data_IF_131832949518
#
_entry.id   IF_131832949518
#
_cell.length_a   1.000
_cell.length_b   1.000
_cell.length_c   1.000
_cell.angle_alpha   90.00
_cell.angle_beta   90.00
_cell.angle_gamma   90.00
#
_symmetry.space_group_name_H-M   'P 1'
#
loop_
_entity.id
_entity.type
_entity.pdbx_description
1 polymer ?
#
# COMPACT_ATOMS: atom_id res chain seq x y z
N UNK A 1 -73.47 -8.12 14.47
CA UNK A 1 -71.74 -8.14 14.26
C UNK A 1 -71.09 -7.22 15.10
N UNK A 2 -70.40 -7.70 15.73
CA UNK A 2 -69.03 -6.82 16.06
C UNK A 2 -68.58 -5.99 15.20
N UNK A 3 -68.25 -6.16 13.92
CA UNK A 3 -67.11 -5.28 13.03
C UNK A 3 -65.79 -5.95 13.34
N UNK A 4 -65.33 -6.62 14.12
CA UNK A 4 -64.03 -7.00 14.12
C UNK A 4 -63.59 -7.69 12.92
N UNK A 5 -62.40 -7.97 13.05
CA UNK A 5 -61.30 -8.71 11.65
C UNK A 5 -60.76 -9.76 12.79
N UNK A 6 -61.04 -11.07 12.20
CA UNK A 6 -60.90 -12.32 12.89
C UNK A 6 -59.63 -12.46 13.84
N UNK A 7 -58.58 -11.67 13.58
CA UNK A 7 -57.78 -11.49 15.04
C UNK A 7 -57.73 -11.04 15.81
N UNK A 8 -58.64 -10.19 15.20
CA UNK A 8 -59.25 -8.71 16.25
C UNK A 8 -60.22 -9.41 17.70
N UNK A 9 -60.37 -10.72 17.25
CA UNK A 9 -61.89 -11.35 18.12
C UNK A 9 -60.63 -12.23 18.53
N UNK A 10 -59.83 -13.24 18.06
CA UNK A 10 -58.80 -14.08 18.91
C UNK A 10 -58.13 -12.96 19.91
N UNK A 11 -57.36 -11.95 19.43
CA UNK A 11 -57.00 -11.14 20.73
C UNK A 11 -57.37 -10.95 21.94
N UNK A 12 -58.96 -10.59 21.66
CA UNK A 12 -60.47 -9.82 22.59
C UNK A 12 -60.10 -11.52 23.32
N UNK A 13 -60.65 -12.96 22.89
CA UNK A 13 -60.77 -14.02 23.32
C UNK A 13 -59.61 -14.31 24.43
N UNK A 14 -58.38 -14.46 24.06
CA UNK A 14 -56.95 -14.39 25.05
C UNK A 14 -56.71 -13.26 25.99
N UNK A 15 -57.51 -12.22 25.81
CA UNK A 15 -57.42 -10.85 26.92
C UNK A 15 -58.63 -10.59 27.31
N UNK A 16 -59.45 -11.82 27.43
CA UNK A 16 -60.65 -11.50 28.50
C UNK A 16 -61.64 -10.26 28.33
N UNK A 17 -61.43 -9.49 27.12
CA UNK A 17 -62.20 -8.93 26.39
C UNK A 17 -63.56 -9.42 25.81
N UNK A 18 -63.60 -10.70 24.98
CA UNK A 18 -64.77 -11.34 25.07
C UNK A 18 -64.57 -12.46 25.85
N UNK A 19 -65.76 -13.05 26.54
CA UNK A 19 -65.21 -14.38 27.13
C UNK A 19 -65.32 -15.13 26.20
N UNK A 20 -64.86 -16.52 26.10
CA UNK A 20 -64.92 -17.16 24.90
C UNK A 20 -65.26 -18.76 26.21
N UNK A 21 -66.33 -19.19 25.59
CA UNK A 21 -67.17 -20.49 26.40
C UNK A 21 -66.49 -22.05 26.57
N UNK A 22 -66.35 -22.92 26.90
CA UNK A 22 -65.59 -24.18 26.27
C UNK A 22 -66.29 -24.76 25.51
N UNK A 23 -67.65 -24.52 24.81
CA UNK A 23 -67.96 -25.42 23.54
C UNK A 23 -67.39 -24.27 22.53
N UNK A 24 -66.66 -23.28 22.43
CA UNK A 24 -65.75 -22.21 21.57
C UNK A 24 -66.72 -21.35 20.96
N UNK A 25 -67.93 -20.98 21.85
CA UNK A 25 -68.78 -19.72 21.84
C UNK A 25 -68.05 -18.55 22.38
N UNK A 26 -69.21 -17.59 22.04
CA UNK A 26 -68.78 -16.63 22.77
C UNK A 26 -70.03 -16.05 23.80
N UNK A 27 -69.83 -15.88 24.97
CA UNK A 27 -71.12 -15.55 25.76
C UNK A 27 -71.77 -14.30 25.60
N UNK A 28 -73.11 -14.40 25.89
CA UNK A 28 -73.91 -13.43 25.30
C UNK A 28 -74.20 -11.90 25.71
N UNK A 29 -74.00 -12.44 27.15
CA UNK A 29 -73.37 -10.82 28.09
C UNK A 29 -72.46 -9.74 27.52
N UNK A 30 -70.93 -10.65 27.22
CA UNK A 30 -69.95 -10.48 26.87
C UNK A 30 -70.08 -9.16 25.58
N UNK A 31 -70.59 -10.49 24.83
CA UNK A 31 -70.99 -9.73 23.11
C UNK A 31 -71.65 -8.76 23.62
N UNK A 32 -73.31 -8.54 23.88
CA UNK A 32 -73.79 -7.53 24.36
C UNK A 32 -73.31 -6.26 24.95
N UNK A 33 -72.23 -6.12 26.30
CA UNK A 33 -71.70 -5.10 26.27
C UNK A 33 -70.65 -4.74 25.69
N UNK A 34 -69.79 -5.34 24.42
CA UNK A 34 -69.43 -5.00 23.60
C UNK A 34 -69.98 -4.48 22.24
N UNK A 35 -71.43 -4.91 22.29
CA UNK A 35 -71.91 -4.03 21.24
C UNK A 35 -72.50 -2.74 21.91
N UNK A 36 -72.71 -2.59 22.88
CA UNK A 36 -73.11 -1.80 23.55
C UNK A 36 -71.96 -0.20 23.83
N UNK A 37 -71.01 -0.57 24.29
CA UNK A 37 -69.52 -0.04 23.99
C UNK A 37 -68.58 -0.10 23.07
N UNK A 38 -68.92 -0.16 21.60
CA UNK A 38 -67.49 -0.80 20.43
C UNK A 38 -66.55 -0.04 20.77
N UNK A 39 -66.42 1.24 20.89
CA UNK A 39 -65.24 2.48 20.46
C UNK A 39 -64.60 1.82 22.09
N UNK A 40 -64.91 1.91 23.21
CA UNK A 40 -64.46 1.27 24.20
C UNK A 40 -63.50 0.00 24.05
N UNK A 41 -64.63 -0.91 23.47
CA UNK A 41 -63.70 -2.07 23.00
C UNK A 41 -62.57 -2.00 22.27
N UNK A 42 -62.86 -1.38 21.38
CA UNK A 42 -61.41 -1.22 20.47
C UNK A 42 -60.23 -0.41 20.66
N UNK A 43 -60.87 0.09 21.92
CA UNK A 43 -59.48 1.21 22.88
C UNK A 43 -58.96 0.39 23.83
N UNK A 44 -59.57 -0.73 24.05
CA UNK A 44 -58.83 -2.09 24.89
C UNK A 44 -57.93 -2.61 24.44
N UNK A 45 -58.70 -3.50 23.13
CA UNK A 45 -58.30 -4.12 22.28
C UNK A 45 -56.95 -3.56 22.06
N UNK A 46 -56.79 -1.94 21.56
CA UNK A 46 -55.66 -1.62 20.87
C UNK A 46 -54.77 -1.44 21.79
N UNK A 47 -54.47 -1.58 22.94
CA UNK A 47 -53.89 -1.80 24.31
C UNK A 47 -53.55 -2.94 24.77
N UNK A 48 -54.08 -3.90 23.88
CA UNK A 48 -53.95 -5.40 24.39
C UNK A 48 -52.87 -5.67 22.91
N UNK A 49 -53.08 -4.86 21.62
CA UNK A 49 -52.07 -5.67 20.85
C UNK A 49 -50.32 -5.66 21.13
N UNK A 50 -49.80 -6.93 20.80
CA UNK A 50 -48.89 -7.31 20.98
C UNK A 50 -48.05 -6.17 19.63
N UNK A 51 -46.50 -5.60 20.43
CA UNK A 51 -45.99 -4.36 19.29
C UNK A 51 -44.56 -4.97 20.06
N UNK A 52 -43.86 -5.30 18.57
CA UNK A 52 -42.33 -5.73 18.62
C UNK A 52 -41.79 -4.24 19.07
N UNK A 53 -39.95 -4.43 19.21
CA UNK A 53 -39.26 -3.07 19.82
C UNK A 53 -39.37 -2.28 18.79
N UNK A 54 -39.74 -2.14 17.24
CA UNK A 54 -39.53 -1.55 16.00
C UNK A 54 -41.05 -0.25 16.04
N UNK A 55 -41.88 -1.30 16.43
CA UNK A 55 -43.26 -0.81 16.80
C UNK A 55 -43.18 0.18 18.08
N UNK A 56 -42.84 -0.87 19.23
CA UNK A 56 -42.97 -0.05 20.51
C UNK A 56 -42.29 1.75 20.20
N UNK A 57 -41.22 1.54 19.76
CA UNK A 57 -39.94 2.55 19.45
C UNK A 57 -40.90 3.80 18.61
N UNK A 58 -41.73 3.20 17.67
CA UNK A 58 -42.35 4.34 16.92
C UNK A 58 -43.77 4.95 17.42
N UNK A 59 -44.09 3.82 18.50
CA UNK A 59 -45.07 4.29 19.60
C UNK A 59 -44.90 5.44 20.50
N UNK A 60 -43.80 5.69 20.90
CA UNK A 60 -43.09 6.25 22.11
C UNK A 60 -42.28 7.22 21.21
N UNK A 61 -42.82 7.77 20.06
CA UNK A 61 -41.17 8.54 18.93
C UNK A 61 -40.08 8.38 19.46
N UNK A 62 -39.17 7.52 19.63
CA UNK A 62 -37.71 6.97 19.39
C UNK A 62 -37.56 5.92 19.21
N UNK A 63 -36.06 5.91 18.99
CA UNK A 63 -35.39 5.19 18.55
C UNK A 63 -35.30 3.53 19.21
N UNK A 64 -35.38 2.92 18.24
CA UNK A 64 -35.46 1.39 19.25
C UNK A 64 -34.70 1.09 20.39
N UNK A 65 -32.92 2.05 20.38
CA UNK A 65 -32.34 1.67 21.12
C UNK A 65 -32.49 2.28 21.86
N UNK A 66 -33.15 3.37 22.23
CA UNK A 66 -33.62 3.76 23.25
C UNK A 66 -34.42 3.30 23.80
N UNK A 67 -35.75 3.41 22.82
CA UNK A 67 -36.84 2.60 23.46
C UNK A 67 -36.23 1.03 24.30
N UNK A 68 -35.61 0.10 23.84
CA UNK A 68 -34.63 -1.08 24.66
C UNK A 68 -34.38 -0.50 25.90
N UNK A 69 -33.48 0.65 25.97
CA UNK A 69 -32.76 1.04 27.54
C UNK A 69 -33.84 1.47 28.26
N UNK A 70 -35.30 2.45 27.93
CA UNK A 70 -36.10 2.60 29.18
C UNK A 70 -36.71 1.28 29.24
N UNK A 71 -37.44 0.38 28.52
CA UNK A 71 -37.67 -0.51 28.60
C UNK A 71 -36.99 -1.58 29.98
N UNK A 72 -35.89 -1.58 29.65
CA UNK A 72 -34.68 -2.19 30.58
C UNK A 72 -34.96 -1.28 31.71
N UNK A 73 -34.75 -0.12 31.95
CA UNK A 73 -34.65 0.58 33.54
C UNK A 73 -36.17 0.28 33.79
N UNK A 74 -37.05 0.84 33.27
CA UNK A 74 -38.02 0.63 33.34
C UNK A 74 -38.69 -0.82 33.96
N UNK A 75 -38.08 -2.06 33.94
CA UNK A 75 -38.28 -3.14 34.12
C UNK A 75 -39.52 -3.82 33.25
N UNK A 76 -39.66 -2.88 31.92
CA UNK A 76 -40.78 -3.70 31.29
C UNK A 76 -40.62 -5.10 30.89
N UNK A 77 -41.78 -6.25 31.35
CA UNK A 77 -41.12 -7.65 30.95
C UNK A 77 -42.35 -7.74 29.32
N UNK A 78 -41.44 -8.61 28.54
CA UNK A 78 -42.16 -8.97 27.51
C UNK A 78 -43.49 -9.69 27.93
N UNK A 79 -44.23 -9.81 26.78
CA UNK A 79 -45.35 -10.67 26.73
C UNK A 79 -45.32 -11.69 25.76
N UNK A 80 -44.59 -11.98 24.95
CA UNK A 80 -44.03 -13.39 24.18
C UNK A 80 -42.84 -13.02 23.43
N UNK A 81 -41.91 -14.29 22.88
CA UNK A 81 -40.64 -14.60 22.79
C UNK A 81 -40.92 -15.32 21.59
N UNK A 82 -40.69 -15.02 19.77
CA UNK A 82 -40.97 -15.96 18.88
C UNK A 82 -39.47 -15.53 17.85
N UNK A 83 -39.15 -16.67 17.72
CA UNK A 83 -38.01 -16.79 16.45
C UNK A 83 -39.05 -16.35 14.90
N UNK A 84 -38.27 -15.69 14.73
CA UNK A 84 -39.06 -15.31 13.31
C UNK A 84 -37.67 -15.72 12.14
N UNK A 85 -37.82 -16.67 11.61
CA UNK A 85 -36.87 -16.58 9.97
C UNK A 85 -37.36 -15.62 9.10
N UNK A 86 -36.27 -14.59 8.78
CA UNK A 86 -36.26 -13.56 7.59
C UNK A 86 -34.50 -13.95 7.15
N UNK A 87 -35.18 -13.64 5.54
CA UNK A 87 -33.59 -13.21 5.20
C UNK A 87 -32.61 -14.54 5.11
N UNK A 88 -33.10 -15.67 5.50
CA UNK A 88 -31.96 -16.75 5.90
C UNK A 88 -31.48 -16.48 7.20
N UNK A 89 -32.36 -16.07 7.88
CA UNK A 89 -31.67 -16.08 9.66
C UNK A 89 -32.76 -15.90 10.82
N UNK A 90 -32.46 -16.64 11.62
CA UNK A 90 -33.93 -16.88 12.80
C UNK A 90 -33.23 -15.29 13.46
N UNK A 91 -34.42 -14.64 13.38
CA UNK A 91 -34.35 -13.10 14.19
C UNK A 91 -35.07 -13.59 15.83
N UNK A 92 -34.45 -13.33 17.07
CA UNK A 92 -35.14 -13.66 17.75
C UNK A 92 -36.25 -12.20 19.08
N UNK A 93 -37.77 -12.31 18.28
CA UNK A 93 -38.48 -11.07 18.40
C UNK A 93 -39.09 -11.36 19.49
N UNK A 94 -39.11 -10.28 20.29
CA UNK A 94 -39.39 -9.95 21.72
C UNK A 94 -40.67 -9.01 21.56
N UNK A 95 -41.85 -9.25 22.16
CA UNK A 95 -43.24 -8.59 21.89
C UNK A 95 -43.31 -7.91 23.45
N UNK A 96 -44.03 -6.99 23.29
CA UNK A 96 -44.52 -5.69 24.35
C UNK A 96 -46.14 -5.83 24.22
N UNK A 97 -46.74 -5.56 24.96
CA UNK A 97 -47.85 -5.30 25.00
C UNK A 97 -48.21 -3.55 24.98
N UNK A 98 -48.90 -3.28 24.29
CA UNK A 98 -48.90 -1.72 23.90
C UNK A 98 -49.18 -0.88 24.88
N UNK A 99 -50.35 -1.63 25.67
CA UNK A 99 -50.60 -0.40 26.79
C UNK A 99 -49.22 -0.57 27.93
N UNK A 100 -48.50 -1.84 28.19
CA UNK A 100 -47.96 -1.04 28.80
C UNK A 100 -46.14 -0.42 28.78
N UNK A 101 -46.14 -0.60 26.65
CA UNK A 101 -45.57 0.56 26.40
C UNK A 101 -45.56 2.21 26.17
N UNK A 102 -47.26 2.31 26.50
CA UNK A 102 -47.85 3.51 26.41
C UNK A 102 -47.46 4.20 28.00
N UNK A 103 -47.52 3.50 29.13
CA UNK A 103 -47.26 3.43 30.05
C UNK A 103 -45.52 4.11 30.34
N UNK A 104 -44.68 3.97 29.02
CA UNK A 104 -42.96 3.81 29.52
C UNK A 104 -43.37 6.00 28.95
N UNK A 105 -43.73 6.56 28.97
CA UNK A 105 -44.27 7.74 27.97
C UNK A 105 -43.31 8.73 28.97
N UNK A 106 -43.64 8.56 30.33
CA UNK A 106 -43.23 9.56 31.51
C UNK A 106 -41.54 9.51 31.56
N UNK A 107 -41.34 8.42 31.34
CA UNK A 107 -40.20 7.77 31.49
C UNK A 107 -39.33 8.11 30.24
N UNK A 108 -39.76 8.36 29.15
CA UNK A 108 -39.07 8.85 27.74
C UNK A 108 -38.98 10.19 27.96
N UNK A 109 -39.56 10.65 28.76
CA UNK A 109 -39.60 12.27 28.89
C UNK A 109 -38.58 12.45 30.13
N UNK A 110 -38.63 12.22 30.82
CA UNK A 110 -37.34 11.99 31.72
C UNK A 110 -36.18 12.33 31.00
N UNK A 111 -35.83 10.81 30.42
CA UNK A 111 -34.71 10.66 29.71
C UNK A 111 -34.22 11.99 28.81
N UNK A 112 -35.43 12.21 28.26
CA UNK A 112 -35.04 13.30 27.21
C UNK A 112 -34.46 14.52 27.85
N UNK A 113 -35.23 15.14 29.32
CA UNK A 113 -34.89 16.24 30.34
C UNK A 113 -33.29 15.89 30.74
N UNK A 114 -33.21 14.20 31.24
CA UNK A 114 -31.40 14.08 31.62
C UNK A 114 -30.65 14.83 30.69
N UNK A 115 -31.26 14.13 29.36
CA UNK A 115 -30.25 14.48 28.15
C UNK A 115 -29.96 15.62 27.71
N UNK A 116 -30.98 16.56 27.59
CA UNK A 116 -30.47 17.76 27.72
C UNK A 116 -29.99 18.60 28.53
N UNK A 117 -29.88 18.09 29.98
CA UNK A 117 -29.35 18.58 30.61
C UNK A 117 -27.63 18.23 30.92
N UNK A 118 -27.73 17.26 30.42
CA UNK A 118 -26.06 16.24 30.72
C UNK A 118 -25.81 17.17 29.25
N UNK A 119 -26.22 17.30 28.04
CA UNK A 119 -25.50 18.28 27.33
C UNK A 119 -24.96 19.80 27.10
N UNK A 120 -25.80 20.32 28.53
CA UNK A 120 -25.73 21.78 28.70
C UNK A 120 -24.48 21.43 29.73
N UNK A 121 -24.31 20.61 30.40
CA UNK A 121 -23.03 20.92 31.47
C UNK A 121 -21.47 20.43 30.25
N UNK A 122 -22.05 19.36 29.63
CA UNK A 122 -20.47 18.97 28.89
C UNK A 122 -20.56 20.04 27.74
N UNK A 123 -21.25 20.54 26.95
CA UNK A 123 -20.75 21.81 26.24
C UNK A 123 -20.00 23.19 27.06
N UNK A 124 -20.31 23.25 28.05
CA UNK A 124 -19.64 24.46 29.68
C UNK A 124 -18.29 23.50 29.53
N UNK A 125 -18.22 22.64 30.18
CA UNK A 125 -16.94 22.17 30.40
C UNK A 125 -16.53 22.16 29.11
N UNK A 126 -16.31 21.69 28.07
CA UNK A 126 -15.78 22.03 26.60
C UNK A 126 -15.32 23.06 26.62
N UNK A 127 -16.44 24.30 26.60
CA UNK A 127 -16.00 25.81 26.78
C UNK A 127 -15.05 26.31 27.93
N UNK A 128 -15.19 25.60 28.69
CA UNK A 128 -13.79 25.80 30.33
C UNK A 128 -12.64 25.29 29.33
N UNK A 129 -12.11 24.22 28.87
CA UNK A 129 -11.51 23.26 28.82
C UNK A 129 -10.75 24.07 27.54
N UNK A 130 -11.62 24.82 26.42
CA UNK A 130 -11.14 25.28 25.31
C UNK A 130 -10.59 26.67 25.71
N UNK A 131 -11.22 27.42 26.81
CA UNK A 131 -10.63 28.51 27.56
C UNK A 131 -9.35 28.49 27.97
N UNK A 132 -9.72 27.40 28.56
CA UNK A 132 -8.16 27.40 29.26
C UNK A 132 -6.84 26.58 28.15
N UNK A 133 -6.89 25.98 27.29
CA UNK A 133 -6.04 25.63 26.47
C UNK A 133 -5.82 27.24 25.68
N UNK A 134 -6.85 27.75 25.58
CA UNK A 134 -6.64 29.48 24.56
C UNK A 134 -5.39 30.01 25.71
N UNK A 135 -5.98 30.31 27.17
CA UNK A 135 -4.80 30.98 28.06
C UNK A 135 -3.37 30.20 27.96
N UNK A 136 -3.46 29.08 27.84
CA UNK A 136 -1.87 28.62 27.56
C UNK A 136 -1.47 28.45 26.51
N UNK A 137 -1.87 28.71 25.31
CA UNK A 137 -1.40 28.61 24.02
C UNK A 137 -1.14 30.42 23.72
N UNK A 138 -1.75 31.01 24.49
CA UNK A 138 -1.69 32.32 24.58
C UNK A 138 -0.20 32.84 25.50
N UNK A 139 0.09 32.13 26.53
CA UNK A 139 1.16 32.39 27.59
C UNK A 139 2.39 31.56 26.62
N UNK A 140 2.27 30.49 26.06
CA UNK A 140 3.54 30.34 25.62
C UNK A 140 3.89 30.74 24.51
N UNK A 141 3.03 31.23 23.45
CA UNK A 141 3.50 32.47 22.58
C UNK A 141 4.15 33.48 23.12
N UNK A 142 3.31 34.08 24.27
CA UNK A 142 4.14 35.45 24.40
C UNK A 142 5.71 34.52 24.89
N UNK A 143 5.61 33.51 26.07
CA UNK A 143 7.10 33.04 26.33
C UNK A 143 8.10 33.16 24.98
N UNK A 144 7.85 32.74 23.68
CA UNK A 144 7.95 32.26 22.52
C UNK A 144 8.97 33.55 22.54
N UNK A 145 8.07 34.63 21.92
CA UNK A 145 7.51 35.79 21.44
C UNK A 145 9.06 36.48 22.13
N UNK A 146 9.25 36.45 23.42
CA UNK A 146 10.68 37.05 24.45
C UNK A 146 11.71 36.48 23.99
N UNK A 147 11.67 34.94 23.75
CA UNK A 147 12.77 34.37 23.67
C UNK A 147 13.33 34.63 21.96
N UNK A 148 11.88 34.64 21.29
CA UNK A 148 13.02 35.38 19.98
C UNK A 148 12.94 36.77 20.14
N UNK A 149 13.13 37.51 20.42
CA UNK A 149 13.97 39.05 20.67
C UNK A 149 14.51 38.79 21.25
N UNK A 150 15.20 37.66 22.49
CA UNK A 150 16.24 37.76 23.05
C UNK A 150 17.26 37.01 22.23
N UNK A 151 16.82 35.93 21.29
CA UNK A 151 17.84 35.26 20.59
C UNK A 151 18.21 36.30 18.75
N UNK A 152 17.51 37.55 18.67
CA UNK A 152 16.79 38.60 17.57
C UNK A 152 19.20 39.20 17.25
N UNK A 153 19.60 38.65 16.39
CA UNK A 153 21.10 39.23 16.05
C UNK A 153 21.51 40.50 16.46
N UNK A 154 21.91 40.87 17.26
CA UNK A 154 22.66 42.60 17.44
C UNK A 154 23.24 42.61 16.20
N UNK A 155 23.83 44.17 16.49
CA UNK A 155 23.85 44.99 15.10
C UNK A 155 25.55 44.72 15.00
N UNK A 156 26.32 43.99 15.83
CA UNK A 156 27.44 43.64 15.67
C UNK A 156 27.72 42.08 15.65
N UNK A 157 26.62 41.23 15.32
CA UNK A 157 26.60 39.83 15.51
C UNK A 157 27.33 39.79 14.02
N UNK A 158 27.90 38.36 14.18
CA UNK A 158 28.53 37.90 13.07
C UNK A 158 27.46 37.32 11.67
N UNK A 159 28.31 37.38 10.03
CA UNK A 159 27.55 36.52 9.31
C UNK A 159 26.42 35.62 9.18
N UNK A 160 27.23 34.92 10.37
CA UNK A 160 26.56 33.13 10.46
C UNK A 160 25.00 33.36 11.49
N UNK A 161 25.16 34.25 12.38
CA UNK A 161 24.31 34.46 13.28
C UNK A 161 23.16 35.74 12.47
N UNK A 162 23.21 36.60 12.16
CA UNK A 162 22.10 37.11 10.92
C UNK A 162 21.58 36.18 10.29
N UNK A 163 22.34 35.30 8.86
CA UNK A 163 22.43 34.33 8.18
C UNK A 163 21.18 33.48 9.02
N UNK A 164 21.24 32.65 9.84
CA UNK A 164 20.65 31.51 10.51
C UNK A 164 19.32 31.97 11.00
N UNK A 165 19.40 33.69 11.52
CA UNK A 165 18.07 34.29 12.12
C UNK A 165 17.25 34.07 10.80
N UNK A 166 17.67 35.23 9.28
CA UNK A 166 16.68 35.30 8.28
C UNK A 166 16.51 34.40 8.09
N UNK A 167 16.93 32.60 7.79
CA UNK A 167 17.03 31.46 7.26
C UNK A 167 15.59 31.35 8.13
N UNK A 168 15.66 31.32 9.19
CA UNK A 168 14.64 30.57 10.18
C UNK A 168 13.37 31.38 9.80
N UNK A 169 13.59 32.69 9.51
CA UNK A 169 12.27 33.48 9.48
C UNK A 169 11.79 33.22 8.37
N UNK A 170 12.13 33.20 7.02
CA UNK A 170 12.10 32.92 6.26
C UNK A 170 11.59 31.63 5.65
N UNK A 171 12.19 30.47 6.30
CA UNK A 171 11.15 28.96 6.70
C UNK A 171 10.08 29.37 6.98
N UNK A 172 9.59 30.30 8.25
CA UNK A 172 8.38 30.70 8.54
C UNK A 172 7.41 31.54 7.71
N UNK A 173 7.96 32.26 7.56
CA UNK A 173 7.60 33.25 6.22
C UNK A 173 6.75 32.42 5.26
N UNK A 174 7.17 31.41 4.59
CA UNK A 174 7.25 30.84 3.42
C UNK A 174 8.03 31.27 1.96
N UNK A 175 8.59 32.50 2.30
CA UNK A 175 9.02 33.17 0.86
C UNK A 175 10.68 33.05 1.01
N UNK A 176 10.93 32.88 0.55
CA UNK A 176 12.65 32.82 -0.34
C UNK A 176 12.75 33.28 -1.56
N UNK A 177 13.53 34.66 -1.59
CA UNK A 177 13.91 35.35 -2.47
C UNK A 177 14.92 35.62 -2.68
N UNK A 178 15.96 36.76 -3.88
CA UNK A 178 17.04 36.72 -4.14
C UNK A 178 18.52 36.24 -3.89
N UNK A 179 19.40 36.42 -2.78
CA UNK A 179 20.41 35.97 -3.05
C UNK A 179 19.75 35.03 -1.71
N UNK A 180 19.62 34.95 -1.07
CA UNK A 180 19.41 34.10 0.48
C UNK A 180 18.65 32.56 -0.32
N UNK A 181 17.88 32.80 -1.78
CA UNK A 181 17.36 31.56 -2.04
C UNK A 181 17.64 29.85 -2.08
N UNK A 182 19.51 29.93 -2.06
CA UNK A 182 20.26 29.20 -1.79
C UNK A 182 20.31 28.38 -0.81
N UNK A 183 19.55 29.29 0.36
CA UNK A 183 20.06 28.53 1.57
C UNK A 183 18.87 27.85 1.95
N UNK A 184 17.39 27.66 0.77
CA UNK A 184 16.27 26.98 1.42
C UNK A 184 16.60 25.79 1.73
N UNK A 185 17.44 25.16 1.20
CA UNK A 185 17.38 23.73 2.04
C UNK A 185 18.85 23.06 2.78
N UNK A 186 18.66 24.50 3.07
CA UNK A 186 20.23 24.45 4.30
C UNK A 186 19.44 23.02 5.16
N UNK A 187 20.07 22.37 5.77
CA UNK A 187 19.92 21.76 7.09
C UNK A 187 20.58 22.20 8.08
N UNK A 188 20.00 22.79 9.04
CA UNK A 188 21.07 23.32 10.22
C UNK A 188 19.79 23.34 11.21
N UNK A 189 20.94 22.97 12.22
CA UNK A 189 19.97 22.52 13.81
C UNK A 189 19.32 23.86 14.77
N UNK A 190 19.97 24.79 13.93
CA UNK A 190 20.39 26.36 14.49
C UNK A 190 19.15 26.98 14.17
N UNK A 191 18.82 26.50 13.06
CA UNK A 191 17.42 27.33 11.78
C UNK A 191 16.54 26.48 12.54
N UNK A 192 16.52 25.46 12.23
CA UNK A 192 15.57 24.43 12.86
C UNK A 192 15.03 24.89 14.11
N UNK A 193 15.76 24.91 15.32
CA UNK A 193 15.39 24.94 16.71
C UNK A 193 14.84 26.51 16.53
N UNK A 194 15.57 27.46 16.19
CA UNK A 194 14.81 29.13 15.69
C UNK A 194 13.46 29.00 14.98
N UNK A 195 13.40 28.48 14.04
CA UNK A 195 12.30 28.38 13.08
C UNK A 195 10.91 27.54 13.71
N UNK A 196 10.95 26.84 14.85
CA UNK A 196 10.16 25.99 15.54
C UNK A 196 9.50 27.14 16.51
N UNK A 197 10.66 27.91 17.18
CA UNK A 197 10.40 28.69 18.28
C UNK A 197 9.40 29.95 17.94
N UNK A 198 9.78 30.69 16.59
CA UNK A 198 9.46 31.38 15.55
C UNK A 198 7.78 31.25 15.23
N UNK A 199 7.90 29.95 14.92
CA UNK A 199 6.63 29.19 14.90
C UNK A 199 5.14 29.21 16.16
N UNK A 200 6.23 28.33 17.33
CA UNK A 200 5.15 28.57 18.36
C UNK A 200 4.70 29.91 18.78
N UNK A 201 5.76 31.40 18.28
CA UNK A 201 5.51 32.32 18.97
C UNK A 201 4.29 33.37 18.25
N UNK A 202 4.15 32.70 17.51
CA UNK A 202 2.74 33.27 16.21
C UNK A 202 2.42 34.34 16.01
N UNK A 203 3.89 35.14 15.14
CA UNK A 203 3.85 36.40 14.57
C UNK A 203 2.79 36.56 13.59
N UNK A 204 1.81 37.48 13.15
CA UNK A 204 1.42 37.58 12.21
C UNK A 204 1.84 37.68 10.74
N UNK A 205 1.70 37.75 10.15
CA UNK A 205 2.69 37.84 8.66
C UNK A 205 3.38 39.02 8.47
N UNK A 206 2.42 40.22 8.90
CA UNK A 206 3.31 41.78 8.64
C UNK A 206 4.43 42.11 10.11
N UNK A 207 4.56 40.99 11.11
CA UNK A 207 5.16 41.36 11.98
C UNK A 207 6.45 40.77 11.48
N UNK A 208 6.11 39.42 11.13
CA UNK A 208 7.13 38.83 10.30
C UNK A 208 7.72 39.61 8.87
N UNK A 209 7.19 39.90 8.04
CA UNK A 209 7.86 40.57 7.15
C UNK A 209 8.37 42.12 7.25
N UNK A 210 8.21 42.83 8.26
CA UNK A 210 8.69 44.07 8.71
C UNK A 210 10.27 43.36 9.46
N UNK A 211 10.01 42.00 10.37
CA UNK A 211 11.76 41.34 10.45
C UNK A 211 12.24 41.11 9.29
N UNK A 212 11.94 40.68 8.56
CA UNK A 212 12.60 40.22 7.20
C UNK A 212 13.32 41.65 6.61
N UNK A 213 11.86 42.16 6.34
CA UNK A 213 12.75 43.87 6.03
C UNK A 213 13.91 44.91 6.43
N UNK A 214 13.98 44.37 8.02
CA UNK A 214 14.91 45.17 8.65
C UNK A 214 16.61 44.32 8.65
N UNK A 215 16.30 43.10 8.48
CA UNK A 215 17.42 42.22 8.30
C UNK A 215 17.79 41.93 6.98
N UNK A 216 16.74 42.01 6.19
CA UNK A 216 17.07 41.50 4.51
C UNK A 216 18.37 42.05 3.79
N UNK A 217 18.77 43.21 4.12
CA UNK A 217 20.03 43.67 3.50
C UNK A 217 20.98 43.69 3.86
N UNK A 218 21.32 43.17 5.28
CA UNK A 218 22.45 43.14 5.93
C UNK A 218 22.63 41.24 6.13
N UNK A 219 21.51 40.53 5.42
CA UNK A 219 21.51 39.07 5.55
C UNK A 219 21.94 39.11 3.95
N UNK A 220 21.30 39.95 3.10
CA UNK A 220 21.85 39.83 1.91
C UNK A 220 22.97 40.00 0.80
N UNK A 221 24.10 40.84 2.26
CA UNK A 221 25.17 40.68 1.91
C UNK A 221 26.39 39.64 2.87
N UNK A 222 26.18 39.32 3.58
CA UNK A 222 26.33 37.88 4.80
C UNK A 222 26.39 36.78 3.91
N UNK A 223 24.94 36.43 2.74
CA UNK A 223 24.90 35.72 2.11
C UNK A 223 25.73 35.30 0.95
N UNK A 224 26.13 36.75 0.15
CA UNK A 224 27.03 36.71 -0.38
C UNK A 224 28.62 36.27 -0.71
N UNK A 225 29.00 36.43 0.46
CA UNK A 225 30.06 36.23 1.32
C UNK A 225 30.50 34.88 2.03
N UNK A 226 29.43 34.16 1.86
CA UNK A 226 29.76 32.54 2.07
C UNK A 226 30.20 32.10 1.02
N UNK A 227 31.18 30.90 1.25
CA UNK A 227 31.40 29.87 0.24
C UNK A 227 30.40 28.34 1.09
N UNK A 228 30.34 27.63 -0.23
CA UNK A 228 29.18 26.93 -0.72
C UNK A 228 30.12 25.28 0.13
N UNK A 229 29.20 24.64 0.35
CA UNK A 229 30.31 23.51 1.27
C UNK A 229 30.76 22.85 0.10
N UNK A 230 30.70 22.49 -0.83
CA UNK A 230 31.30 21.94 -2.42
C UNK A 230 32.61 22.85 -2.09
N UNK A 231 32.76 24.31 -2.47
CA UNK A 231 33.80 25.48 -2.21
C UNK A 231 34.49 24.80 -1.06
N UNK A 232 34.22 24.78 0.20
CA UNK A 232 34.82 24.53 1.36
C UNK A 232 35.55 22.87 0.94
N UNK A 233 34.87 22.32 0.67
CA UNK A 233 35.59 20.87 0.88
C UNK A 233 36.58 21.03 -0.06
N UNK A 234 36.32 21.27 -1.82
CA UNK A 234 37.37 21.35 -2.40
C UNK A 234 38.35 22.41 -1.76
N UNK A 235 38.58 23.46 -1.41
CA UNK A 235 39.31 24.25 -0.91
C UNK A 235 39.91 23.60 0.52
N UNK A 236 39.51 23.00 0.64
CA UNK A 236 39.93 22.56 2.46
C UNK A 236 40.36 20.95 2.29
N UNK A 237 40.00 20.64 1.41
CA UNK A 237 40.58 18.58 1.10
C UNK A 237 40.04 17.86 1.99
N UNK A 238 39.03 18.37 2.63
CA UNK A 238 37.97 17.83 3.66
C UNK A 238 36.57 17.88 3.35
N UNK A 239 35.26 16.87 4.08
CA UNK A 239 34.22 17.32 3.87
C UNK A 239 33.59 18.50 4.32
N UNK A 240 32.83 19.66 3.95
CA UNK A 240 32.43 20.72 4.72
C UNK A 240 32.06 20.68 6.21
N UNK A 241 30.71 19.45 6.41
CA UNK A 241 30.37 19.06 7.82
C UNK A 241 31.52 18.87 8.91
N UNK A 242 33.26 18.34 8.53
CA UNK A 242 33.93 18.34 9.22
C UNK A 242 34.73 19.92 9.60
N UNK A 243 34.86 21.21 8.57
CA UNK A 243 34.86 21.66 8.94
C UNK A 243 34.06 22.68 9.64
N UNK A 244 32.76 22.37 9.70
CA UNK A 244 31.42 23.20 10.39
C UNK A 244 31.73 22.78 12.13
N UNK A 245 32.14 21.75 12.46
CA UNK A 245 32.65 21.43 14.31
C UNK A 245 33.31 22.53 14.55
N UNK A 246 34.51 23.39 14.00
CA UNK A 246 35.40 24.44 14.34
C UNK A 246 35.12 25.61 14.05
N UNK A 247 33.80 25.97 12.91
CA UNK A 247 34.12 27.44 12.91
C UNK A 247 32.84 27.82 12.83
N UNK A 248 32.38 28.79 12.30
CA UNK A 248 31.07 29.31 12.64
C UNK A 248 30.64 28.74 11.11
N UNK A 249 29.65 28.33 11.17
CA UNK A 249 28.63 27.93 9.65
C UNK A 249 27.29 28.50 10.19
N UNK A 250 26.82 28.10 8.53
CA UNK A 250 25.01 27.73 8.71
C UNK A 250 25.16 26.22 7.43
N UNK A 251 24.75 25.24 7.64
CA UNK A 251 24.05 24.48 6.93
C UNK A 251 25.64 24.36 6.29
N UNK A 252 26.69 23.85 6.79
CA UNK A 252 27.87 23.97 6.02
C UNK A 252 28.93 24.88 5.24
N UNK A 253 27.90 26.18 5.58
CA UNK A 253 28.34 27.20 4.45
C UNK A 253 29.30 27.66 5.54
N UNK A 254 30.57 28.66 5.19
CA UNK A 254 31.64 29.16 5.50
C UNK A 254 31.88 30.67 5.14
N UNK A 255 32.48 31.51 6.23
CA UNK A 255 32.48 32.66 5.35
C UNK A 255 33.72 32.32 4.89
N UNK A 256 33.62 33.35 3.65
CA UNK A 256 34.95 33.61 2.89
C UNK A 256 35.92 33.80 3.09
N UNK A 257 36.36 34.49 4.21
CA UNK A 257 37.13 35.19 5.23
C UNK A 257 37.49 33.82 5.93
N UNK A 258 36.92 33.21 6.34
CA UNK A 258 37.21 32.04 7.50
C UNK A 258 38.08 30.81 6.84
N UNK A 259 37.07 30.63 5.74
CA UNK A 259 37.49 29.46 4.89
C UNK A 259 38.67 30.34 4.03
N UNK A 260 39.10 31.15 4.09
CA UNK A 260 40.68 31.61 2.98
C UNK A 260 41.47 31.71 4.19
N UNK A 261 41.24 31.88 5.78
CA UNK A 261 42.45 31.65 6.93
C UNK A 261 42.61 30.66 6.68
N UNK A 262 41.74 29.57 6.96
CA UNK A 262 42.32 27.88 7.05
C UNK A 262 42.79 27.49 6.24
N UNK A 263 42.62 27.93 4.47
CA UNK A 263 43.31 27.75 3.56
C UNK A 263 44.79 28.09 3.32
N UNK A 264 45.09 29.97 4.15
CA UNK A 264 46.58 29.98 4.31
C UNK A 264 47.65 29.66 5.86
N UNK A 265 46.77 29.36 6.86
CA UNK A 265 47.32 29.21 7.74
C UNK A 265 45.95 27.48 8.09
N UNK A 266 46.80 26.47 7.99
CA UNK A 266 45.84 25.37 8.45
C UNK A 266 46.16 25.20 9.24
N UNK A 267 45.08 24.67 10.72
CA UNK A 267 45.71 24.60 11.91
C UNK A 267 45.44 22.80 11.97
N UNK A 268 46.34 22.57 13.41
CA UNK A 268 46.70 21.42 13.52
C UNK A 268 45.54 20.43 12.85
N UNK A 269 44.05 20.62 13.67
CA UNK A 269 42.86 19.76 13.77
C UNK A 269 42.67 19.61 11.95
N UNK A 270 43.06 20.17 11.21
CA UNK A 270 42.48 20.70 9.86
C UNK A 270 43.55 19.98 9.35
N UNK A 271 44.94 19.88 9.52
CA UNK A 271 45.92 18.79 8.69
C UNK A 271 45.51 17.60 9.48
N UNK A 272 45.34 17.08 10.74
CA UNK A 272 44.78 15.51 10.93
C UNK A 272 43.82 15.61 10.30
N UNK A 273 42.36 15.75 10.10
CA UNK A 273 41.64 15.54 9.49
C UNK A 273 41.88 15.21 7.54
N UNK A 274 42.32 15.85 7.41
CA UNK A 274 42.98 15.68 5.73
C UNK A 274 43.62 14.20 5.97
N UNK A 275 44.59 13.95 6.80
CA UNK A 275 45.52 12.81 6.60
C UNK A 275 44.34 11.54 6.98
N UNK A 276 43.33 12.11 7.99
CA UNK A 276 42.03 10.74 7.79
C UNK A 276 41.39 10.45 7.25
N UNK A 277 41.17 11.78 6.40
CA UNK A 277 40.43 11.76 4.81
C UNK A 277 41.24 11.29 3.79
N UNK A 278 42.15 11.29 3.46
CA UNK A 278 43.35 10.45 2.81
C UNK A 278 43.35 9.44 3.34
N UNK A 279 43.92 8.73 4.78
CA UNK A 279 43.89 7.59 4.91
C UNK A 279 42.48 6.72 4.57
N UNK A 280 41.27 6.83 4.84
CA UNK A 280 40.12 7.06 4.66
C UNK A 280 39.97 6.34 2.89
N UNK A 281 40.13 7.37 2.07
CA UNK A 281 40.50 6.76 0.62
C UNK A 281 40.71 5.56 0.42
N UNK A 282 42.01 6.13 0.61
CA UNK A 282 43.53 4.54 0.81
C UNK A 282 42.84 3.45 1.04
N UNK A 283 41.86 3.60 1.96
CA UNK A 283 41.22 1.99 2.49
C UNK A 283 40.61 1.36 1.91
N UNK A 284 39.39 2.46 1.07
CA UNK A 284 38.56 2.19 0.33
C UNK A 284 38.78 1.62 -1.51
N UNK A 285 40.53 2.44 -2.06
CA UNK A 285 40.98 2.04 -3.13
C UNK A 285 41.40 0.57 -3.30
N UNK A 286 42.16 0.29 -1.75
CA UNK A 286 42.44 -0.67 -1.32
C UNK A 286 41.33 -2.31 -1.55
N UNK A 287 40.18 -1.82 -0.72
CA UNK A 287 38.93 -2.50 -0.87
C UNK A 287 38.43 -2.91 -2.12
N UNK A 288 38.25 -1.46 -2.72
CA UNK A 288 37.96 -1.70 -4.59
C UNK A 288 38.80 -2.66 -5.12
N UNK A 289 40.23 -2.36 -5.52
CA UNK A 289 41.21 -3.44 -5.92
C UNK A 289 41.13 -4.83 -5.55
N UNK A 290 41.30 -4.76 -4.52
CA UNK A 290 41.43 -6.47 -3.94
C UNK A 290 39.87 -7.28 -3.99
N UNK A 291 38.71 -6.29 -4.36
CA UNK A 291 37.52 -6.69 -5.30
C UNK A 291 37.24 -7.52 -6.32
N UNK A 292 38.18 -6.19 -6.99
CA UNK A 292 38.52 -6.35 -8.29
C UNK A 292 39.78 -7.28 -8.70
N UNK A 293 40.52 -7.42 -7.97
CA UNK A 293 41.53 -8.98 -8.04
C UNK A 293 40.66 -10.44 -7.71
N UNK A 294 39.99 -10.16 -6.76
CA UNK A 294 39.26 -11.27 -6.70
C UNK A 294 38.36 -11.88 -7.55
N UNK A 295 37.17 -10.71 -8.15
CA UNK A 295 36.28 -11.24 -9.49
C UNK A 295 37.18 -11.96 -10.47
N UNK A 296 38.90 -11.02 -10.30
CA UNK A 296 39.24 -11.43 -11.30
C UNK A 296 39.42 -13.32 -11.37
N UNK A 297 40.19 -13.58 -10.63
CA UNK A 297 40.35 -14.75 -9.79
C UNK A 297 39.33 -16.07 -9.79
N UNK A 298 38.23 -15.18 -9.90
CA UNK A 298 37.10 -16.37 -9.64
C UNK A 298 36.18 -16.58 -11.25
N UNK A 299 36.75 -15.20 -12.13
CA UNK A 299 36.20 -15.42 -13.61
C UNK A 299 37.70 -16.27 -13.99
N UNK A 300 38.32 -16.12 -13.63
CA UNK A 300 39.64 -17.60 -14.55
C UNK A 300 39.63 -18.86 -14.12
N UNK A 301 38.83 -19.53 -12.82
CA UNK A 301 38.47 -20.62 -12.11
C UNK A 301 37.04 -21.02 -12.98
N UNK A 302 36.51 -20.01 -13.40
CA UNK A 302 35.37 -20.25 -14.02
C UNK A 302 35.38 -20.60 -15.31
N UNK A 303 36.97 -20.19 -16.13
CA UNK A 303 36.87 -20.62 -17.24
C UNK A 303 37.36 -22.14 -17.28
N UNK A 304 38.35 -21.91 -16.63
CA UNK A 304 39.18 -23.73 -16.73
C UNK A 304 38.40 -24.48 -15.97
N UNK A 305 37.31 -24.58 -15.38
CA UNK A 305 36.46 -25.65 -15.07
C UNK A 305 34.55 -25.54 -16.17
N UNK A 306 34.98 -24.90 -17.18
CA UNK A 306 33.99 -24.43 -18.04
C UNK A 306 33.78 -25.98 -18.97
N UNK A 307 34.78 -26.96 -19.68
CA UNK A 307 34.49 -28.15 -20.53
C UNK A 307 34.91 -28.97 -19.15
N UNK A 308 33.78 -29.82 -19.06
CA UNK A 308 34.37 -31.16 -18.59
C UNK A 308 34.84 -32.57 -19.52
N UNK A 309 35.85 -33.06 -19.88
CA UNK A 309 35.93 -34.34 -20.68
C UNK A 309 34.77 -35.12 -20.23
N UNK A 310 35.10 -36.43 -21.56
CA UNK A 310 33.39 -37.07 -21.00
C UNK A 310 34.12 -38.25 -20.03
N UNK A 311 35.17 -38.38 -20.20
CA UNK A 311 36.43 -39.14 -19.01
C UNK A 311 35.70 -38.28 -17.65
N UNK A 312 35.73 -37.41 -17.24
CA UNK A 312 35.65 -36.65 -16.15
C UNK A 312 34.56 -37.08 -15.78
N UNK A 313 33.29 -37.19 -17.36
CA UNK A 313 31.98 -37.16 -16.47
C UNK A 313 31.55 -38.64 -16.30
N UNK A 314 32.21 -39.49 -16.73
CA UNK A 314 32.40 -40.90 -16.69
C UNK A 314 32.59 -41.36 -15.01
N UNK A 315 33.97 -40.96 -14.66
CA UNK A 315 34.48 -40.75 -13.35
C UNK A 315 33.34 -40.07 -12.28
N UNK A 316 32.59 -39.21 -12.54
CA UNK A 316 31.84 -38.68 -11.95
C UNK A 316 30.00 -39.79 -11.74
N UNK A 317 29.93 -40.29 -12.09
CA UNK A 317 28.33 -40.85 -12.27
C UNK A 317 28.84 -42.59 -12.58
N UNK A 318 30.26 -42.99 -12.56
CA UNK A 318 30.52 -44.49 -12.20
C UNK A 318 30.29 -44.98 -13.46
N UNK A 319 30.22 -44.47 -14.62
CA UNK A 319 29.85 -45.08 -16.14
C UNK A 319 30.60 -45.22 -17.13
N UNK A 320 30.65 -45.97 -18.25
CA UNK A 320 31.74 -45.79 -19.11
C UNK A 320 31.47 -44.53 -19.97
N UNK A 321 32.21 -44.25 -20.82
CA UNK A 321 33.11 -42.94 -21.74
C UNK A 321 31.71 -42.77 -22.54
N UNK A 322 31.36 -44.56 -23.18
CA UNK A 322 30.61 -44.57 -24.20
C UNK A 322 28.97 -44.09 -24.31
N UNK A 323 29.01 -44.30 -22.51
CA UNK A 323 27.65 -44.00 -22.54
C UNK A 323 27.28 -42.47 -22.45
N UNK A 324 28.40 -41.94 -21.57
CA UNK A 324 28.04 -41.16 -21.28
C UNK A 324 28.04 -40.06 -22.61
N UNK A 325 28.91 -40.43 -23.30
CA UNK A 325 28.76 -39.93 -25.03
C UNK A 325 27.81 -39.58 -25.46
N UNK A 326 27.28 -40.85 -25.53
CA UNK A 326 25.92 -41.12 -25.70
C UNK A 326 24.85 -39.96 -25.43
N UNK A 327 24.49 -40.06 -24.20
CA UNK A 327 23.38 -39.27 -23.27
C UNK A 327 24.24 -37.72 -23.15
N UNK A 328 25.04 -37.10 -23.92
CA UNK A 328 25.47 -35.96 -24.26
C UNK A 328 24.50 -35.12 -24.23
N UNK A 329 24.33 -33.57 -23.98
CA UNK A 329 23.37 -32.77 -24.23
C UNK A 329 23.03 -32.36 -25.98
N UNK A 330 22.13 -31.98 -26.36
CA UNK A 330 21.98 -31.56 -27.88
C UNK A 330 23.21 -30.67 -28.12
N UNK A 331 23.48 -29.95 -26.96
CA UNK A 331 24.81 -28.85 -26.96
C UNK A 331 26.60 -29.59 -28.10
N UNK A 332 26.02 -31.25 -27.76
CA UNK A 332 27.48 -31.74 -27.81
C UNK A 332 28.73 -31.97 -27.11
N UNK A 333 28.78 -31.09 -26.08
CA UNK A 333 29.13 -30.94 -24.91
C UNK A 333 28.77 -30.42 -23.18
N UNK A 334 29.55 -30.88 -22.76
CA UNK A 334 29.77 -31.07 -20.69
C UNK A 334 29.76 -29.77 -20.26
N UNK A 335 28.85 -28.99 -20.15
CA UNK A 335 29.02 -27.82 -19.36
C UNK A 335 28.75 -27.73 -17.68
N UNK A 336 30.05 -27.43 -17.16
CA UNK A 336 30.22 -27.76 -15.41
C UNK A 336 28.76 -27.59 -14.90
N UNK A 337 28.02 -26.43 -14.86
CA UNK A 337 26.89 -26.02 -14.34
C UNK A 337 26.00 -26.90 -14.80
N UNK A 338 25.90 -27.28 -15.65
CA UNK A 338 24.88 -28.69 -16.07
C UNK A 338 25.23 -30.01 -15.57
N UNK A 339 26.13 -30.37 -15.92
CA UNK A 339 26.89 -31.65 -14.78
C UNK A 339 26.63 -31.96 -13.38
N UNK A 340 26.87 -30.60 -12.85
CA UNK A 340 26.58 -30.06 -11.54
C UNK A 340 24.83 -30.33 -10.84
N UNK A 341 24.36 -29.64 -11.74
CA UNK A 341 22.95 -29.72 -12.10
C UNK A 341 22.34 -31.67 -11.68
N UNK A 342 22.81 -32.02 -12.76
CA UNK A 342 22.84 -34.18 -12.71
C UNK A 342 23.32 -34.61 -11.87
N UNK A 343 23.85 -34.24 -10.80
CA UNK A 343 24.95 -34.55 -9.64
C UNK A 343 23.58 -34.62 -8.51
N UNK A 344 23.51 -32.89 -8.19
CA UNK A 344 22.49 -32.25 -7.30
C UNK A 344 20.41 -33.76 -7.53
N UNK A 345 20.63 -33.42 -8.97
CA UNK A 345 19.03 -33.83 -8.93
C UNK A 345 18.95 -35.41 -8.84
N UNK A 346 20.19 -36.01 -9.38
CA UNK A 346 20.81 -37.77 -9.54
C UNK A 346 19.25 -38.27 -10.63
N UNK A 347 19.43 -38.71 -11.50
CA UNK A 347 18.56 -38.75 -12.42
C UNK A 347 18.63 -40.05 -12.49
N UNK A 348 17.54 -40.96 -12.33
CA UNK A 348 17.62 -42.27 -12.60
C UNK A 348 18.51 -42.83 -13.64
N UNK A 349 19.07 -42.49 -14.44
CA UNK A 349 19.88 -43.03 -15.51
C UNK A 349 20.84 -42.90 -14.78
N UNK A 350 21.51 -42.40 -14.20
CA UNK A 350 22.80 -41.99 -13.32
C UNK A 350 22.96 -43.41 -12.32
N UNK A 351 22.05 -43.68 -11.97
CA UNK A 351 22.03 -45.09 -10.95
C UNK A 351 23.32 -46.14 -11.48
N UNK A 352 22.83 -46.54 -12.53
CA UNK A 352 23.94 -47.57 -13.42
C UNK A 352 23.62 -47.34 -14.77
N UNK A 353 24.49 -48.35 -15.02
CA UNK A 353 24.95 -48.27 -16.68
C UNK A 353 23.82 -48.83 -17.74
N UNK A 354 23.19 -49.96 -17.02
CA UNK A 354 21.75 -50.60 -17.54
C UNK A 354 20.75 -49.57 -17.58
N UNK A 355 20.37 -48.97 -16.97
CA UNK A 355 19.53 -46.98 -16.83
C UNK A 355 20.05 -46.39 -17.43
N UNK A 356 21.28 -46.46 -17.59
CA UNK A 356 21.97 -45.33 -18.72
C UNK A 356 21.77 -45.42 -20.16
N UNK A 357 21.78 -46.46 -20.50
CA UNK A 357 21.72 -47.13 -21.77
C UNK A 357 20.29 -47.33 -22.03
N UNK A 358 18.88 -48.02 -21.33
CA UNK A 358 17.61 -47.92 -21.25
C UNK A 358 16.94 -46.35 -21.64
N UNK A 359 17.89 -44.82 -21.10
CA UNK A 359 17.65 -43.87 -21.24
C UNK A 359 18.29 -42.94 -22.60
N UNK A 360 19.50 -44.18 -22.98
CA UNK A 360 20.09 -43.40 -24.67
C UNK A 360 18.71 -44.62 -25.84
N UNK A 361 18.15 -45.15 -25.14
CA UNK A 361 17.12 -46.17 -26.24
C UNK A 361 16.31 -45.23 -26.35
N UNK A 362 15.73 -45.02 -25.28
CA UNK A 362 15.10 -44.08 -24.85
C UNK A 362 14.69 -42.61 -25.92
N UNK A 363 15.29 -41.73 -25.69
CA UNK A 363 16.21 -40.50 -26.43
C UNK A 363 15.87 -41.17 -27.88
N UNK A 364 16.42 -41.99 -28.18
CA UNK A 364 16.82 -42.39 -29.60
C UNK A 364 15.23 -42.77 -30.11
N UNK A 365 14.64 -43.80 -29.52
CA UNK A 365 13.36 -43.59 -29.91
C UNK A 365 12.13 -42.61 -29.78
N UNK A 366 12.59 -41.48 -29.11
CA UNK A 366 11.79 -40.06 -28.96
C UNK A 366 12.38 -39.59 -30.48
N UNK A 367 13.11 -39.14 -30.61
CA UNK A 367 13.75 -38.64 -31.89
C UNK A 367 13.73 -39.38 -33.08
N UNK A 368 13.26 -40.39 -33.42
CA UNK A 368 13.13 -41.45 -34.34
C UNK A 368 11.24 -40.40 -34.45
N UNK A 369 11.08 -40.85 -33.42
CA UNK A 369 9.32 -40.83 -33.35
C UNK A 369 9.35 -39.37 -33.60
N UNK A 370 9.69 -38.10 -33.26
CA UNK A 370 10.01 -37.03 -33.79
C UNK A 370 9.86 -36.37 -35.25
N UNK A 371 10.96 -37.33 -35.94
CA UNK A 371 11.53 -37.54 -37.22
C UNK A 371 10.59 -37.55 -38.17
N UNK A 372 10.17 -38.78 -37.62
CA UNK A 372 8.63 -39.28 -38.23
C UNK A 372 7.62 -38.96 -38.28
N UNK A 373 7.31 -38.00 -36.84
CA UNK A 373 6.03 -37.15 -37.20
C UNK A 373 6.34 -35.92 -37.83
N UNK A 374 7.77 -35.74 -38.17
CA UNK A 374 7.93 -34.23 -38.68
C UNK A 374 7.86 -34.15 -40.59
N UNK A 375 8.44 -35.57 -40.48
CA UNK A 375 8.02 -36.39 -42.17
C UNK A 375 6.65 -36.10 -42.31
N UNK A 376 5.95 -36.81 -41.20
CA UNK A 376 4.51 -36.98 -41.67
C UNK A 376 3.63 -35.67 -42.02
N UNK A 377 3.86 -34.55 -40.91
CA UNK A 377 4.01 -33.34 -41.31
C UNK A 377 4.08 -32.43 -42.60
N UNK A 378 4.73 -32.70 -42.78
CA UNK A 378 5.97 -32.09 -43.96
C UNK A 378 5.08 -32.82 -45.45
N UNK A 379 4.90 -34.11 -45.34
CA UNK A 379 3.95 -35.13 -46.37
C UNK A 379 2.92 -34.04 -46.44
N UNK A 380 1.78 -34.09 -45.60
CA UNK A 380 0.45 -33.52 -45.32
C UNK A 380 0.74 -32.18 -45.76
N UNK A 381 1.46 -31.23 -45.23
CA UNK A 381 1.52 -29.83 -46.00
C UNK A 381 1.68 -29.92 -47.50
N UNK A 382 3.23 -31.29 -47.69
CA UNK A 382 2.93 -30.97 -49.35
C UNK A 382 1.60 -31.03 -50.27
N UNK A 383 0.66 -32.48 -49.55
CA UNK A 383 -0.36 -32.58 -49.78
C UNK A 383 -1.47 -31.34 -50.52
N UNK A 384 -1.45 -30.75 -48.90
CA UNK A 384 -1.93 -29.87 -49.08
C UNK A 384 -1.82 -28.60 -50.34
N UNK A 385 -0.44 -28.09 -50.63
CA UNK A 385 0.03 -27.46 -51.29
C UNK A 385 -0.10 -28.03 -53.28
N UNK A 386 -0.03 -29.04 -53.05
CA UNK A 386 -0.31 -29.86 -54.49
C UNK A 386 -1.61 -29.33 -55.05
N UNK A 387 -2.49 -29.96 -53.62
CA UNK A 387 -4.06 -29.50 -53.74
C UNK A 387 -4.95 -28.25 -54.71
N UNK A 388 -3.96 -27.41 -53.72
CA UNK A 388 -4.06 -25.59 -53.91
C UNK A 388 -3.67 -25.42 -55.19
N UNK A 389 -2.71 -25.86 -55.76
CA UNK A 389 -2.02 -25.93 -57.41
C UNK A 389 -2.07 -26.57 -58.33
N UNK A 390 -3.17 -27.59 -57.99
CA UNK A 390 -3.59 -28.55 -59.22
C UNK A 390 -2.26 -29.45 -59.53
N UNK A 391 -1.09 -29.62 -59.06
CA UNK A 391 0.14 -30.40 -59.62
C UNK A 391 -0.10 -31.72 -58.55
N UNK A 392 1.16 -32.71 -59.41
CA UNK A 392 1.01 -33.90 -58.63
C UNK A 392 2.28 -33.97 -57.79
N UNK A 393 2.38 -34.37 -56.59
CA UNK A 393 2.88 -34.66 -55.42
C UNK A 393 4.15 -34.29 -55.33
N UNK A 394 4.55 -35.14 -56.51
CA UNK A 394 6.10 -35.53 -56.70
C UNK A 394 6.86 -33.86 -57.31
N UNK A 395 6.45 -33.07 -57.89
CA UNK A 395 6.17 -31.97 -58.49
C UNK A 395 6.73 -30.42 -56.84
N UNK A 396 6.10 -31.02 -55.70
CA UNK A 396 6.35 -30.38 -54.94
C UNK A 396 7.62 -30.67 -53.46
N UNK A 397 8.45 -29.53 -53.44
CA UNK A 397 9.60 -29.90 -52.80
C UNK A 397 9.24 -30.79 -51.76
N UNK A 398 10.49 -31.37 -51.21
CA UNK A 398 10.14 -32.31 -49.93
C UNK A 398 10.09 -31.58 -48.66
N UNK A 399 10.92 -29.98 -48.62
CA UNK A 399 10.82 -28.90 -47.86
C UNK A 399 10.17 -27.99 -48.13
N UNK A 400 8.59 -28.06 -47.80
CA UNK A 400 7.87 -26.62 -47.73
C UNK A 400 7.55 -25.93 -46.25
N UNK A 401 7.05 -24.61 -46.82
CA UNK A 401 6.40 -24.04 -45.54
C UNK A 401 4.94 -24.42 -45.60
N UNK A 402 4.48 -23.72 -44.15
CA UNK A 402 3.28 -24.58 -43.66
C UNK A 402 2.22 -23.81 -44.42
N UNK A 403 1.11 -24.59 -45.30
CA UNK A 403 0.07 -24.06 -45.50
C UNK A 403 -0.59 -23.09 -44.90
N UNK A 404 -0.45 -22.11 -44.66
CA UNK A 404 -2.04 -21.45 -43.81
C UNK A 404 -2.47 -20.51 -44.44
N UNK A 405 -3.61 -20.32 -44.13
CA UNK A 405 -4.33 -19.00 -45.45
C UNK A 405 -3.69 -17.92 -46.29
N UNK A 406 -3.25 -17.51 -45.33
CA UNK A 406 -2.11 -16.40 -45.87
C UNK A 406 -1.29 -16.68 -46.52
N UNK A 407 -0.59 -17.83 -46.20
CA UNK A 407 0.81 -18.27 -46.72
C UNK A 407 0.00 -18.60 -48.48
N UNK A 408 -1.33 -19.61 -48.33
CA UNK A 408 -1.72 -19.89 -49.92
C UNK A 408 -1.95 -18.28 -50.87
N UNK A 409 -2.91 -17.72 -49.88
CA UNK A 409 -3.04 -16.25 -50.48
C UNK A 409 -2.13 -15.87 -51.32
N UNK A 410 -0.74 -15.52 -50.65
CA UNK A 410 0.19 -15.11 -51.18
C UNK A 410 0.75 -16.22 -52.00
N UNK A 411 0.99 -16.92 -52.01
CA UNK A 411 1.09 -18.08 -53.05
C UNK A 411 0.66 -17.97 -54.15
N UNK A 412 -0.73 -17.99 -54.01
CA UNK A 412 -1.58 -17.84 -55.04
C UNK A 412 -1.59 -16.71 -55.84
N UNK A 413 -1.19 -15.61 -55.29
CA UNK A 413 -0.95 -14.43 -56.20
C UNK A 413 0.26 -14.46 -56.74
N UNK A 414 1.26 -15.15 -56.16
CA UNK A 414 2.68 -15.41 -57.11
C UNK A 414 3.13 -16.76 -56.67
N UNK A 415 2.62 -17.89 -57.67
CA UNK A 415 3.07 -18.86 -57.51
C UNK A 415 4.60 -19.34 -57.70
N UNK A 416 4.77 -19.81 -57.09
CA UNK A 416 6.18 -20.41 -56.59
C UNK A 416 6.13 -21.52 -57.80
N UNK A 417 8.00 -21.53 -58.51
CA UNK A 417 8.50 -21.99 -59.48
C UNK A 417 8.20 -23.82 -59.62
N UNK A 418 7.96 -24.58 -58.83
CA UNK A 418 7.70 -25.66 -59.11
C UNK A 418 5.70 -25.91 -59.09
N UNK A 419 5.03 -24.69 -59.35
CA UNK A 419 3.35 -24.90 -59.26
C UNK A 419 3.17 -24.42 -60.49
N UNK A 420 3.92 -24.00 -60.98
CA UNK A 420 3.43 -23.71 -62.93
C UNK A 420 3.78 -24.77 -63.72
N UNK A 421 3.35 -25.37 -64.71
CA UNK A 421 3.66 -26.28 -65.25
C UNK A 421 4.61 -25.84 -66.74
N UNK A 422 5.54 -25.79 -66.77
CA UNK A 422 6.71 -25.73 -67.85
C UNK A 422 6.02 -25.88 -68.92
N UNK A 423 5.42 -24.51 -69.75
CA UNK A 423 5.22 -24.91 -71.01
C UNK A 423 7.00 -24.84 -72.03
N UNK A 424 6.87 -26.20 -72.49
CA UNK A 424 7.40 -26.58 -73.82
C UNK A 424 7.57 -25.07 -74.43
N UNK A 425 8.27 -24.43 -75.12
CA UNK A 425 8.01 -23.38 -76.29
C UNK A 425 8.16 -24.45 -77.46
N UNK A 426 7.09 -24.82 -78.46
CA UNK A 426 7.18 -25.90 -79.27
C UNK A 426 5.79 -26.50 -79.31
N UNK A 427 4.91 -26.29 -79.98
CA UNK A 427 3.64 -27.41 -80.32
C UNK A 427 2.30 -26.89 -80.69
#
# INVERSE_FOLDING_TARGET
>A
MLGLAVWEVELAAETGLLLRLPDRSFDPLSVRAALDDLDGLRRRLARERRCNATESAARLGVSVQRFKRVATAAGLMPVAEKDVRKYGRVLHVVYYRAGDVDALADHVRADAELRAASTVVVREQAARKAAATRKRNAELAATARAEVERRRPRPDAGQVEVLVWVVALMRVSGGFSGPLKRLRYVDDPGVEQLARLMTQARFRPDELGAMLDDAFPCAGRAAKDLADPDEVSAALGVPAWVVAEHVPHVGGHVPASVLRGLAEDSPSWLLQARADAELQNAVVEVERQDAHRHAAVLGSAARATARLSDASVAGLFGLSEDVVRALRPGSGRWKSGYVEQLMRRRPAWSADEDAAWAEVERRQRRRETRERRKWERMLGWRRTWAQVFGVPLAAVPVKVGRPTPKAIAAAVAHPPPWATPFRRPGG
#
